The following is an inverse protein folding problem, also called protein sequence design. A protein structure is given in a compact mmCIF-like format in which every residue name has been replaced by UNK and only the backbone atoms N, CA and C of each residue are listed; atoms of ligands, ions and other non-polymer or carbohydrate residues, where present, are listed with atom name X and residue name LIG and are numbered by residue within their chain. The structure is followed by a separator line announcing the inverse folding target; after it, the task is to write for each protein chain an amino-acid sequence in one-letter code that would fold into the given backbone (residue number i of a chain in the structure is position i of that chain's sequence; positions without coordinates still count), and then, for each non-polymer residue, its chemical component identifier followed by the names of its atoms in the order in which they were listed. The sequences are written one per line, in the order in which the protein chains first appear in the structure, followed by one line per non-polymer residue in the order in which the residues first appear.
data_IF_036499033377
#
_entry.id   IF_036499033377
#
_cell.length_a   1.000
_cell.length_b   1.000
_cell.length_c   1.000
_cell.angle_alpha   90.00
_cell.angle_beta   90.00
_cell.angle_gamma   90.00
#
_symmetry.space_group_name_H-M   'P 1'
#
loop_
_entity.id
_entity.type
_entity.pdbx_description
1 polymer ?
#
# COMPACT_ATOMS: atom_id res chain seq x y z
N UNK A 1 -15.38 2.91 -6.13
CA UNK A 1 -14.43 3.95 -5.17
C UNK A 1 -15.33 4.67 -4.86
N UNK A 2 -15.44 4.59 -3.38
CA UNK A 2 -16.51 5.20 -2.94
C UNK A 2 -16.53 6.45 -2.74
N UNK A 3 -16.96 7.54 -3.28
CA UNK A 3 -16.97 9.24 -3.11
C UNK A 3 -17.19 9.25 -1.16
N UNK A 4 -16.31 10.53 -1.10
CA UNK A 4 -16.13 11.51 0.35
C UNK A 4 -17.80 11.63 0.79
N UNK A 5 -18.16 11.63 1.71
CA UNK A 5 -19.87 11.76 2.39
C UNK A 5 -20.39 10.90 2.18
N UNK A 6 -19.86 9.69 1.88
CA UNK A 6 -20.64 8.75 2.16
C UNK A 6 -21.24 8.22 3.27
N UNK A 7 -22.25 7.84 4.51
CA UNK A 7 -22.31 7.32 5.21
C UNK A 7 -21.76 6.34 5.47
N UNK A 8 -21.33 5.97 6.60
CA UNK A 8 -20.55 5.15 7.11
C UNK A 8 -21.39 3.39 6.78
N UNK A 9 -22.86 3.37 6.78
CA UNK A 9 -23.62 2.04 6.77
C UNK A 9 -23.52 1.85 5.44
N UNK A 10 -24.07 2.81 4.68
CA UNK A 10 -24.05 3.29 3.32
C UNK A 10 -22.93 2.22 2.58
N UNK A 11 -21.18 2.72 2.74
CA UNK A 11 -20.19 2.21 3.07
C UNK A 11 -20.18 0.78 3.20
N UNK A 12 -20.05 0.46 4.29
CA UNK A 12 -20.00 -0.98 4.91
C UNK A 12 -20.92 -2.22 4.17
N UNK A 13 -22.10 -1.72 3.66
CA UNK A 13 -23.34 -2.42 2.94
C UNK A 13 -22.55 -2.57 1.33
N UNK A 14 -22.58 -1.49 1.28
CA UNK A 14 -21.57 -1.72 -0.89
C UNK A 14 -20.42 -2.32 -0.33
N UNK A 15 -19.71 -1.85 0.34
CA UNK A 15 -18.49 -2.89 0.35
C UNK A 15 -18.30 -4.43 1.00
N UNK A 16 -19.30 -5.11 1.41
CA UNK A 16 -19.76 -5.89 1.89
C UNK A 16 -20.63 -6.79 0.36
N UNK A 17 -21.28 -5.96 -0.02
CA UNK A 17 -21.67 -6.45 -1.50
C UNK A 17 -21.11 -7.00 -2.44
N UNK A 18 -20.01 -5.97 -1.99
CA UNK A 18 -19.33 -5.99 -3.85
C UNK A 18 -18.10 -6.93 -3.27
N UNK A 19 -17.47 -7.36 -2.13
CA UNK A 19 -17.30 -8.65 -1.42
C UNK A 19 -17.96 -9.82 -1.93
N UNK A 20 -18.81 -9.83 -1.72
CA UNK A 20 -20.20 -11.02 -1.72
C UNK A 20 -20.12 -10.87 -3.52
N UNK A 21 -20.29 -10.22 -4.26
CA UNK A 21 -20.25 -10.37 -5.59
C UNK A 21 -18.85 -11.01 -6.08
N UNK A 22 -17.74 -10.85 -5.31
CA UNK A 22 -16.68 -11.15 -6.30
C UNK A 22 -16.38 -12.73 -6.02
N UNK A 23 -17.36 -13.03 -4.55
CA UNK A 23 -17.13 -14.76 -4.32
C UNK A 23 -18.12 -15.47 -5.09
N UNK A 24 -18.86 -14.55 -5.71
CA UNK A 24 -20.31 -15.45 -6.37
C UNK A 24 -19.25 -15.58 -8.07
N UNK A 25 -18.53 -15.07 -7.92
CA UNK A 25 -18.26 -14.80 -9.56
C UNK A 25 -17.47 -16.17 -9.83
N UNK A 26 -17.90 -17.04 -10.93
CA UNK A 26 -17.30 -18.40 -11.01
C UNK A 26 -15.93 -18.07 -11.48
N UNK A 27 -15.48 -17.28 -11.89
CA UNK A 27 -14.36 -17.05 -12.17
C UNK A 27 -13.15 -17.09 -10.77
N UNK A 28 -11.96 -18.16 -11.07
CA UNK A 28 -11.39 -18.03 -9.62
C UNK A 28 -10.24 -17.31 -9.46
N UNK A 29 -10.21 -16.48 -8.15
CA UNK A 29 -9.62 -16.13 -7.80
C UNK A 29 -8.75 -16.05 -6.61
N UNK A 30 -7.55 -16.22 -5.81
CA UNK A 30 -6.73 -16.78 -4.97
C UNK A 30 -7.14 -16.25 -3.86
N UNK A 31 -7.22 -14.09 -4.02
CA UNK A 31 -7.36 -13.26 -3.09
C UNK A 31 -7.57 -11.98 -3.48
N UNK A 32 -7.59 -11.14 -2.42
CA UNK A 32 -7.78 -9.68 -2.51
C UNK A 32 -6.97 -8.73 -2.56
N UNK A 33 -6.71 -7.63 -2.93
CA UNK A 33 -5.64 -6.58 -2.82
C UNK A 33 -6.83 -5.75 -2.47
N UNK A 34 -6.65 -5.48 -0.58
CA UNK A 34 -7.28 -4.26 -0.09
C UNK A 34 -6.76 -2.70 0.35
N UNK A 35 -6.66 -1.71 -0.58
CA UNK A 35 -6.69 -0.62 -0.80
C UNK A 35 -6.79 0.01 0.04
N UNK A 36 -6.45 1.43 0.91
CA UNK A 36 -6.87 2.21 1.71
C UNK A 36 -5.63 3.66 1.74
N UNK A 37 -6.33 4.85 1.42
CA UNK A 37 -5.13 6.09 1.17
C UNK A 37 -5.67 6.82 1.69
N UNK A 38 -6.39 6.62 2.93
CA UNK A 38 -6.82 7.85 3.33
C UNK A 38 -6.90 8.95 2.92
N UNK A 39 -7.55 10.09 3.84
CA UNK A 39 -7.11 11.54 3.88
C UNK A 39 -5.75 12.16 4.57
N UNK A 40 -4.81 12.86 4.23
CA UNK A 40 -3.93 13.37 5.03
C UNK A 40 -4.74 14.35 6.55
N UNK A 41 -4.19 13.96 7.63
CA UNK A 41 -5.10 14.08 8.57
C UNK A 41 -4.65 15.93 8.84
N UNK A 42 -3.66 16.34 8.39
CA UNK A 42 -2.98 17.64 8.61
C UNK A 42 -3.96 18.80 7.84
N UNK A 43 -4.93 18.12 7.14
CA UNK A 43 -6.07 19.52 6.52
C UNK A 43 -7.29 19.20 6.54
N UNK A 44 -7.26 18.51 7.95
CA UNK A 44 -8.73 18.31 8.31
C UNK A 44 -8.80 18.80 9.57
N UNK A 45 -10.36 19.02 9.44
CA UNK A 45 -11.32 20.21 10.53
C UNK A 45 -11.20 18.43 11.92
N UNK A 46 -11.33 18.68 13.12
CA UNK A 46 -11.72 17.78 14.02
C UNK A 46 -12.82 17.00 13.88
N UNK A 47 -13.70 17.55 13.04
CA UNK A 47 -15.41 16.47 12.62
C UNK A 47 -14.76 15.85 11.58
N UNK A 48 -14.05 16.20 10.24
CA UNK A 48 -13.33 15.68 9.42
C UNK A 48 -12.74 14.32 9.50
N UNK A 49 -11.76 14.41 10.83
CA UNK A 49 -10.76 13.16 11.76
C UNK A 49 -11.75 12.76 11.80
N UNK A 50 -13.26 12.63 12.77
CA UNK A 50 -13.80 11.46 13.47
C UNK A 50 -14.77 11.52 12.26
N UNK A 51 -14.78 11.62 11.13
CA UNK A 51 -15.46 10.53 10.34
C UNK A 51 -14.22 9.82 9.51
N UNK A 52 -13.10 10.35 9.13
CA UNK A 52 -12.24 10.19 8.07
C UNK A 52 -11.79 8.35 9.09
N UNK A 53 -11.75 8.69 10.23
CA UNK A 53 -11.25 7.48 11.77
C UNK A 53 -12.72 6.52 11.63
N UNK A 54 -13.95 7.20 11.34
CA UNK A 54 -14.70 6.12 11.61
C UNK A 54 -15.53 5.22 9.71
N UNK A 55 -14.70 5.67 9.04
CA UNK A 55 -14.60 5.25 8.19
C UNK A 55 -13.72 4.46 7.82
N UNK A 56 -12.71 4.31 7.95
CA UNK A 56 -11.10 3.56 8.44
C UNK A 56 -12.07 2.63 8.99
N UNK A 57 -12.02 2.64 10.51
CA UNK A 57 -12.64 1.42 11.17
C UNK A 57 -13.52 0.45 10.54
N UNK A 58 -14.29 1.16 9.84
CA UNK A 58 -15.38 0.18 8.98
C UNK A 58 -14.96 -0.01 8.45
N UNK A 59 -13.76 0.17 7.08
CA UNK A 59 -13.12 -0.69 6.40
C UNK A 59 -12.55 -1.54 6.57
N UNK A 60 -11.61 -1.17 7.79
CA UNK A 60 -10.80 -2.60 8.25
C UNK A 60 -11.38 -3.52 8.73
N UNK A 61 -12.89 -3.38 9.39
CA UNK A 61 -13.62 -3.90 10.04
C UNK A 61 -14.58 -5.39 9.07
N UNK A 62 -14.33 -4.39 7.76
CA UNK A 62 -15.57 -5.42 6.49
C UNK A 62 -14.27 -6.11 6.27
N UNK A 63 -13.18 -5.77 5.65
CA UNK A 63 -12.07 -6.40 5.15
C UNK A 63 -11.47 -7.44 6.50
N UNK A 64 -11.43 -7.58 7.95
CA UNK A 64 -11.29 -8.50 8.96
C UNK A 64 -12.38 -9.34 8.57
N UNK A 65 -13.98 -9.03 8.87
CA UNK A 65 -15.09 -10.10 8.43
C UNK A 65 -14.71 -10.95 7.26
N UNK A 66 -14.61 -10.48 6.13
CA UNK A 66 -14.49 -11.24 4.74
C UNK A 66 -13.00 -12.19 5.08
N UNK A 67 -12.36 -11.75 5.45
CA UNK A 67 -10.92 -12.49 5.50
C UNK A 67 -11.26 -13.78 6.84
N UNK A 68 -11.86 -13.72 7.52
CA UNK A 68 -12.07 -14.80 8.75
C UNK A 68 -13.17 -15.28 7.77
N UNK A 69 -14.28 -15.08 6.93
CA UNK A 69 -15.27 -16.04 6.68
C UNK A 69 -14.42 -16.66 5.25
N UNK A 70 -13.00 -16.30 4.38
CA UNK A 70 -12.65 -16.87 3.52
C UNK A 70 -11.27 -17.16 4.05
N UNK A 71 -11.08 -18.14 5.42
CA UNK A 71 -9.80 -17.92 5.88
C UNK A 71 -8.70 -18.55 4.55
N UNK A 72 -8.79 -19.13 4.22
CA UNK A 72 -7.43 -19.95 2.52
C UNK A 72 -7.75 -18.95 1.41
N UNK A 73 -8.57 -17.89 1.07
CA UNK A 73 -8.25 -16.76 0.22
C UNK A 73 -6.83 -15.75 1.01
N UNK A 74 -6.49 -15.60 0.08
CA UNK A 74 -5.15 -14.58 0.43
C UNK A 74 -5.82 -12.85 0.59
N UNK A 75 -5.24 -12.45 1.48
CA UNK A 75 -5.53 -10.75 1.80
C UNK A 75 -3.87 -10.28 1.83
N UNK A 76 -3.97 -9.52 0.89
CA UNK A 76 -2.73 -8.34 0.18
C UNK A 76 -3.06 -6.54 0.74
N UNK A 77 -3.07 -6.57 1.80
CA UNK A 77 -2.77 -4.93 2.52
C UNK A 77 -2.22 -3.98 1.64
N UNK A 78 -2.99 -2.56 1.49
CA UNK A 78 -1.90 -1.55 0.65
C UNK A 78 -2.73 -0.18 1.57
N UNK A 79 -1.78 0.37 1.90
CA UNK A 79 -2.16 1.97 2.67
C UNK A 79 -0.57 2.47 3.28
N UNK A 80 -0.37 4.04 3.43
CA UNK A 80 0.36 4.54 3.96
C UNK A 80 0.43 4.03 4.95
N UNK A 81 2.17 3.98 5.80
CA UNK A 81 2.12 3.72 7.43
C UNK A 81 0.92 3.95 8.09
N UNK A 82 1.17 5.52 8.37
CA UNK A 82 0.65 5.62 9.34
C UNK A 82 -1.39 5.70 9.39
N UNK A 83 -1.75 5.31 8.08
CA UNK A 83 -3.42 4.83 8.43
C UNK A 83 -3.24 3.19 8.26
N UNK A 84 -2.06 2.24 8.74
CA UNK A 84 -2.20 0.94 8.84
C UNK A 84 -2.10 0.48 10.19
N UNK A 85 -1.11 1.03 11.50
CA UNK A 85 -0.73 1.42 12.38
C UNK A 85 -1.78 1.00 13.36
N UNK A 86 -1.61 -0.17 14.49
CA UNK A 86 -3.06 0.18 15.32
C UNK A 86 -4.24 -1.07 14.44
N UNK A 87 -4.05 -1.74 13.21
CA UNK A 87 -5.57 -1.92 12.99
C UNK A 87 -4.99 -3.84 13.04
N UNK A 88 -5.79 -3.94 13.47
CA UNK A 88 -5.72 -5.75 13.85
C UNK A 88 -5.63 -6.68 13.11
N UNK A 89 -6.37 -6.30 11.76
CA UNK A 89 -6.92 -7.15 10.71
C UNK A 89 -5.27 -7.22 9.94
N UNK A 90 -4.35 -6.29 10.16
CA UNK A 90 -3.20 -6.46 9.62
C UNK A 90 -2.65 -7.82 9.83
N UNK A 91 -2.54 -8.30 11.23
CA UNK A 91 -1.99 -9.53 11.78
C UNK A 91 -2.47 -11.14 10.99
N UNK A 92 -3.50 -10.89 10.37
CA UNK A 92 -3.93 -12.00 9.50
C UNK A 92 -3.91 -11.93 8.23
N UNK A 93 -3.22 -10.78 7.45
CA UNK A 93 -2.51 -10.32 5.84
C UNK A 93 -1.65 -11.19 5.47
N UNK A 94 -1.30 -11.86 4.38
CA UNK A 94 -0.68 -12.46 3.55
C UNK A 94 0.75 -11.67 3.79
N UNK A 95 0.11 -10.50 2.89
CA UNK A 95 1.04 -9.35 2.61
C UNK A 95 0.65 -8.08 3.22
N UNK A 96 1.66 -7.14 3.02
CA UNK A 96 1.15 -5.53 3.63
C UNK A 96 2.47 -5.06 3.07
N UNK A 97 1.57 -3.80 1.55
CA UNK A 97 2.41 -3.43 0.84
C UNK A 97 2.32 -1.77 1.47
N UNK A 98 3.59 -1.23 1.94
CA UNK A 98 3.43 -0.12 2.38
C UNK A 98 3.84 1.09 1.08
N UNK A 99 2.85 2.10 1.55
CA UNK A 99 2.75 3.15 -0.27
C UNK A 99 3.78 4.59 0.71
N UNK A 100 5.41 4.45 -0.01
CA UNK A 100 6.47 5.02 0.43
C UNK A 100 6.58 5.97 -1.08
N UNK A 101 5.29 6.20 -1.75
CA UNK A 101 6.20 6.82 -3.33
C UNK A 101 6.54 8.13 -3.05
N UNK A 102 5.59 8.42 -2.80
CA UNK A 102 5.92 10.30 -2.12
C UNK A 102 7.13 10.82 -1.01
N UNK A 103 7.86 9.15 -0.91
CA UNK A 103 8.95 9.53 0.38
C UNK A 103 10.43 9.77 -0.07
N UNK A 104 11.15 10.71 0.23
CA UNK A 104 12.58 10.81 0.07
C UNK A 104 13.84 9.77 0.67
N UNK A 105 13.22 9.71 1.70
CA UNK A 105 13.59 8.59 2.37
C UNK A 105 12.71 7.48 2.87
N UNK A 106 13.13 6.53 2.01
CA UNK A 106 12.18 5.52 2.10
C UNK A 106 12.46 4.29 3.30
N UNK A 107 13.97 4.18 3.17
CA UNK A 107 14.33 3.24 4.32
C UNK A 107 13.73 3.34 5.70
N UNK A 108 14.31 4.84 6.13
CA UNK A 108 14.10 5.71 7.47
C UNK A 108 12.81 5.51 7.89
N UNK A 109 11.21 5.46 6.69
CA UNK A 109 10.08 5.45 6.89
C UNK A 109 9.56 4.05 7.25
N UNK A 110 10.25 3.10 6.02
CA UNK A 110 10.04 2.16 6.26
C UNK A 110 10.71 1.11 7.28
N UNK A 111 11.31 1.36 8.11
CA UNK A 111 12.10 1.04 9.53
C UNK A 111 11.05 1.20 10.74
N UNK A 112 10.84 2.58 10.32
CA UNK A 112 9.49 3.48 11.73
C UNK A 112 8.21 2.36 11.73
N UNK A 113 7.87 2.13 10.26
CA UNK A 113 6.40 1.59 10.09
C UNK A 113 6.40 0.27 10.55
N UNK A 114 7.96 -0.29 9.66
CA UNK A 114 7.85 -1.94 10.48
C UNK A 114 7.92 -1.95 11.35
N UNK A 115 8.66 -0.97 13.04
CA UNK A 115 8.73 -1.46 13.77
C UNK A 115 7.18 -0.80 14.54
N UNK A 116 6.85 -0.39 14.16
CA UNK A 116 5.20 -0.33 14.66
C UNK A 116 4.38 -1.09 14.68
N UNK A 117 4.16 -1.69 13.34
CA UNK A 117 3.25 -2.47 13.09
C UNK A 117 3.93 -4.20 13.74
N UNK A 118 5.16 -4.23 13.64
CA UNK A 118 5.54 -5.87 14.56
C UNK A 118 4.98 -5.49 15.97
N UNK A 119 5.53 -4.43 16.41
CA UNK A 119 4.85 -3.90 18.24
C UNK A 119 2.88 -4.53 17.69
N UNK A 120 2.69 -3.70 16.71
CA UNK A 120 1.04 -4.63 16.31
C UNK A 120 0.92 -5.70 16.46
N UNK A 121 2.09 -7.11 16.17
CA UNK A 121 2.22 -8.46 16.33
C UNK A 121 2.31 -8.87 14.67
N UNK A 122 2.55 -8.10 13.64
CA UNK A 122 2.70 -8.44 12.23
C UNK A 122 3.79 -8.82 12.07
N UNK A 123 4.01 -9.76 11.32
CA UNK A 123 5.44 -10.86 10.94
C UNK A 123 6.45 -10.01 9.90
N UNK A 124 7.48 -9.31 10.23
CA UNK A 124 8.69 -8.99 9.14
C UNK A 124 8.89 -9.08 7.87
N UNK A 125 8.53 -10.27 7.26
CA UNK A 125 8.59 -11.27 6.28
C UNK A 125 7.42 -10.56 5.35
N UNK A 126 6.47 -10.17 5.63
CA UNK A 126 5.12 -9.95 4.74
C UNK A 126 5.48 -8.16 4.58
N UNK A 127 6.42 -7.35 4.69
CA UNK A 127 6.00 -6.35 4.41
C UNK A 127 6.85 -6.55 2.81
N UNK A 128 6.01 -5.36 2.32
CA UNK A 128 6.40 -4.80 0.37
C UNK A 128 6.84 -3.28 0.90
N UNK A 129 7.67 -3.16 0.07
CA UNK A 129 7.64 -1.59 0.34
C UNK A 129 7.55 -1.21 -1.14
N UNK A 130 6.69 -0.10 -1.01
CA UNK A 130 6.53 0.87 -3.00
C UNK A 130 7.26 1.63 -2.66
N UNK A 131 7.49 1.99 -4.69
CA UNK A 131 7.93 3.06 -5.51
C UNK A 131 6.83 3.19 -6.80
N UNK A 132 6.94 4.94 -6.86
CA UNK A 132 6.02 4.94 -7.86
C UNK A 132 7.04 5.71 -8.86
N UNK A 133 6.48 5.03 -10.08
CA UNK A 133 7.54 5.67 -11.15
C UNK A 133 6.64 6.71 -12.28
N UNK A 134 5.45 7.55 -11.09
CA UNK A 134 4.39 8.33 -12.10
C UNK A 134 5.01 9.78 -12.88
N UNK A 135 6.25 9.96 -12.14
CA UNK A 135 7.08 11.19 -12.24
C UNK A 135 8.06 10.82 -13.72
N UNK A 136 8.08 9.82 -13.51
CA UNK A 136 9.47 9.51 -14.98
C UNK A 136 8.87 9.49 -16.19
N UNK A 137 7.61 9.85 -16.26
CA UNK A 137 6.84 10.08 -18.17
C UNK A 137 7.63 11.32 -18.36
N UNK A 138 8.09 12.10 -17.43
CA UNK A 138 7.77 13.83 -17.68
C UNK A 138 9.66 14.30 -18.54
N UNK A 139 9.44 14.61 -20.30
CA UNK A 139 10.67 15.29 -20.38
C UNK A 139 11.31 16.06 -19.87
N UNK A 140 10.72 16.68 -18.54
CA UNK A 140 11.26 18.07 -18.52
C UNK A 140 11.64 16.71 -16.96
N UNK A 141 13.17 17.14 -17.34
CA UNK A 141 13.62 17.03 -15.84
C UNK A 141 13.51 17.53 -14.24
N UNK A 142 12.21 17.89 -14.04
CA UNK A 142 12.21 18.53 -12.51
C UNK A 142 12.38 17.91 -11.42
N UNK A 143 12.20 18.03 -10.28
CA UNK A 143 12.53 18.32 -9.00
C UNK A 143 11.78 16.66 -8.56
N UNK A 144 10.74 16.84 -9.13
CA UNK A 144 9.79 15.46 -8.90
C UNK A 144 10.08 14.28 -9.43
N UNK A 145 10.93 14.22 -10.74
CA UNK A 145 11.59 13.39 -11.44
C UNK A 145 12.89 12.80 -10.75
N UNK A 146 13.46 13.65 -10.25
CA UNK A 146 14.94 13.42 -9.49
C UNK A 146 14.25 12.63 -8.25
N UNK A 147 13.11 13.09 -7.48
CA UNK A 147 12.78 12.34 -6.70
C UNK A 147 12.08 11.00 -6.69
N UNK A 148 11.30 10.73 -7.66
CA UNK A 148 10.88 9.37 -8.28
C UNK A 148 12.38 8.73 -8.24
N UNK A 149 13.24 8.96 -9.22
CA UNK A 149 13.97 8.04 -9.43
C UNK A 149 15.18 7.73 -7.95
N UNK A 150 15.26 8.62 -7.27
CA UNK A 150 15.50 8.62 -5.89
C UNK A 150 14.94 7.40 -5.06
N UNK A 151 13.84 7.64 -5.05
CA UNK A 151 12.51 6.95 -4.32
C UNK A 151 12.56 5.70 -4.46
N UNK A 152 12.74 5.25 -5.70
CA UNK A 152 12.46 3.74 -6.32
C UNK A 152 13.74 3.25 -6.35
N UNK A 153 15.01 3.98 -6.54
CA UNK A 153 16.51 3.29 -5.99
C UNK A 153 17.09 2.98 -4.77
N UNK A 154 16.34 3.65 -3.60
CA UNK A 154 16.41 3.28 -1.97
C UNK A 154 15.53 2.60 -1.62
N UNK A 155 13.52 2.43 -2.63
CA UNK A 155 13.30 1.50 -2.02
C UNK A 155 13.93 -0.03 -2.59
N UNK A 156 14.19 0.15 -3.80
CA UNK A 156 15.05 -1.36 -4.20
C UNK A 156 16.21 -1.33 -3.33
N UNK A 157 17.15 -0.63 -2.96
CA UNK A 157 18.22 -1.13 -2.19
C UNK A 157 17.98 -1.74 -0.78
N UNK A 158 16.91 -0.98 0.01
CA UNK A 158 16.38 -1.24 1.40
C UNK A 158 15.88 -2.57 1.32
N UNK A 159 14.81 -3.18 0.14
CA UNK A 159 14.55 -4.80 -0.30
C UNK A 159 15.89 -5.45 -0.28
N UNK A 160 16.84 -5.15 -0.67
CA UNK A 160 18.20 -5.93 -0.91
C UNK A 160 18.81 -5.64 0.45
N UNK A 161 19.12 -4.77 0.82
CA UNK A 161 19.70 -4.72 2.30
C UNK A 161 19.91 -6.04 3.36
N UNK A 162 20.36 -6.49 3.32
CA UNK A 162 20.96 -7.47 4.22
C UNK A 162 20.55 -7.22 5.75
N UNK A 163 19.32 -6.75 6.24
CA UNK A 163 19.13 -6.42 7.64
C UNK A 163 18.98 -7.46 8.62
N UNK A 164 19.92 -7.46 9.25
CA UNK A 164 19.82 -8.40 10.52
C UNK A 164 18.84 -8.48 11.55
N UNK A 165 17.74 -7.41 10.97
CA UNK A 165 16.35 -7.41 12.26
C UNK A 165 15.11 -7.67 11.55
N UNK A 166 15.18 -7.44 9.80
CA UNK A 166 13.52 -7.28 8.97
C UNK A 166 14.32 -7.76 7.84
N UNK A 167 13.57 -9.44 7.63
CA UNK A 167 13.06 -10.20 6.68
C UNK A 167 12.01 -9.58 5.37
N UNK A 168 12.44 -9.22 4.39
CA UNK A 168 11.41 -8.00 3.75
C UNK A 168 10.50 -8.93 2.46
N UNK A 169 9.51 -8.84 2.38
CA UNK A 169 9.21 -9.88 1.57
C UNK A 169 9.34 -9.33 -0.05
N UNK A 170 9.26 -8.35 -0.28
CA UNK A 170 9.71 -7.48 -1.56
C UNK A 170 9.82 -6.06 -2.08
N UNK A 171 9.92 -5.62 -3.42
CA UNK A 171 9.24 -4.56 -3.95
C UNK A 171 7.96 -4.47 -4.93
N UNK A 172 7.45 -3.58 -4.79
CA UNK A 172 6.34 -3.09 -5.67
C UNK A 172 6.03 -1.86 -6.35
N UNK A 173 6.43 -1.94 -7.63
CA UNK A 173 6.24 -0.58 -8.05
C UNK A 173 5.03 0.00 -8.93
N UNK A 174 4.63 0.96 -8.96
CA UNK A 174 3.26 1.35 -9.18
C UNK A 174 3.53 1.68 -10.96
N UNK A 175 2.88 2.06 -11.18
CA UNK A 175 2.87 3.26 -12.78
C UNK A 175 4.30 2.62 -13.63
N UNK A 176 4.52 1.37 -13.34
CA UNK A 176 5.63 1.21 -14.58
C UNK A 176 5.49 1.26 -15.74
N UNK A 177 4.71 1.61 -16.17
CA UNK A 177 4.19 2.21 -17.91
C UNK A 177 5.11 3.65 -18.49
N UNK A 178 5.38 4.52 -16.92
CA UNK A 178 5.89 5.31 -16.87
C UNK A 178 7.08 5.42 -16.88
N UNK A 179 7.63 4.74 -16.74
CA UNK A 179 9.45 4.42 -17.07
C UNK A 179 9.56 3.77 -18.54
N UNK A 180 8.41 3.19 -18.88
CA UNK A 180 8.55 2.17 -20.60
C UNK A 180 8.20 3.62 -20.97
N UNK A 181 7.59 4.97 -21.33
CA UNK A 181 7.36 6.07 -21.68
C UNK A 181 8.48 7.42 -22.30
N UNK A 182 9.21 7.05 -21.00
CA UNK A 182 10.30 8.24 -20.80
C UNK A 182 11.26 8.04 -22.44
N UNK A 183 12.31 8.88 -22.64
CA UNK A 183 13.10 8.64 -23.23
C UNK A 183 13.59 7.10 -23.91
N UNK A 184 13.85 6.15 -23.83
CA UNK A 184 14.64 5.06 -24.06
C UNK A 184 13.64 4.10 -24.51
N UNK A 185 12.14 4.07 -23.99
CA UNK A 185 11.19 3.23 -23.72
C UNK A 185 11.54 1.47 -23.10
N UNK A 186 12.36 1.67 -22.39
CA UNK A 186 13.06 0.43 -22.18
C UNK A 186 13.25 -0.23 -20.54
N UNK A 187 12.06 0.56 -19.86
CA UNK A 187 11.73 0.34 -18.95
C UNK A 187 13.46 0.48 -17.70
N UNK A 188 14.02 1.01 -17.98
CA UNK A 188 15.66 1.11 -17.59
C UNK A 188 15.52 1.41 -16.51
N UNK A 189 14.66 1.99 -15.58
CA UNK A 189 14.96 2.19 -14.36
C UNK A 189 14.22 1.36 -13.62
N UNK A 190 13.53 0.83 -14.08
CA UNK A 190 12.74 -0.26 -13.20
C UNK A 190 13.52 -1.64 -13.10
N UNK A 191 14.23 -1.73 -14.39
CA UNK A 191 15.32 -2.85 -14.77
C UNK A 191 16.46 -2.67 -13.78
N UNK A 192 17.00 -1.43 -13.76
CA UNK A 192 18.10 -1.27 -12.88
C UNK A 192 17.68 -1.15 -11.43
N UNK A 193 16.58 -1.38 -10.93
CA UNK A 193 16.26 -1.04 -9.55
C UNK A 193 16.08 -2.73 -9.20
N UNK A 194 15.43 -3.31 -10.32
CA UNK A 194 15.39 -4.94 -10.06
C UNK A 194 16.70 -5.95 -10.06
N UNK A 195 17.72 -5.02 -10.55
CA UNK A 195 19.22 -5.31 -10.77
C UNK A 195 19.92 -5.14 -9.53
N UNK A 196 19.72 -4.38 -8.59
CA UNK A 196 20.45 -4.12 -7.51
C UNK A 196 20.44 -5.23 -6.37
#
# INVERSE_FOLDING_TARGET
KVKEGTETSAFSAYLSAELNRLIALEAPFDGIVAEYRGSNPIYMSEADKAEAKANQDTFFGVISNWKSANSGKQLVFQGYPANLIGQSVLSSCDHIILITNDVTDVAQLGIEALQALMADGVPADRFIVSASTVSLDTTDKTTGYYNALRALSEAAYWVTEPSAEFTKAGLAIENMQNDYYNATNTYQYVREAINI
#
